data_IF_008405676291
#
_entry.id   IF_008405676291
#
_cell.length_a   1.000
_cell.length_b   1.000
_cell.length_c   1.000
_cell.angle_alpha   90.00
_cell.angle_beta   90.00
_cell.angle_gamma   90.00
#
_symmetry.space_group_name_H-M   'P 1'
#
loop_
_entity.id
_entity.type
_entity.pdbx_description
1 polymer ?
#
# COMPACT_ATOMS: atom_id res chain seq x y z
N UNK A 1 3.43 24.55 31.39
CA UNK A 1 3.26 23.00 31.95
C UNK A 1 2.17 23.47 32.86
N UNK A 2 0.52 22.31 32.61
CA UNK A 2 -0.33 22.80 33.33
C UNK A 2 -0.16 22.04 34.79
N UNK A 3 -0.31 22.53 36.13
CA UNK A 3 -0.55 21.48 37.26
C UNK A 3 -2.05 20.93 37.75
N UNK A 4 -1.94 19.18 37.61
CA UNK A 4 -3.12 18.90 37.75
C UNK A 4 -3.77 18.23 39.21
N UNK A 5 -4.89 18.54 40.15
CA UNK A 5 -5.24 18.32 40.98
C UNK A 5 -5.60 16.86 40.15
N UNK A 6 -5.25 16.26 41.59
CA UNK A 6 -6.47 14.76 41.33
C UNK A 6 -7.18 14.36 42.42
N UNK A 7 -8.41 14.02 41.83
CA UNK A 7 -9.69 14.34 42.46
C UNK A 7 -9.99 13.05 43.65
N UNK A 8 -9.24 11.81 43.44
CA UNK A 8 -9.03 11.19 45.04
C UNK A 8 -7.70 10.72 45.64
N UNK A 9 -6.50 11.43 44.81
CA UNK A 9 -5.43 11.83 45.45
C UNK A 9 -4.58 12.97 45.31
N UNK A 10 -5.11 14.23 46.63
CA UNK A 10 -5.05 15.30 46.72
C UNK A 10 -3.30 15.68 47.23
N UNK A 11 -2.72 14.69 47.72
CA UNK A 11 -1.10 14.64 47.86
C UNK A 11 -0.24 14.47 47.15
N UNK A 12 -0.51 13.82 45.87
CA UNK A 12 0.26 13.70 44.50
C UNK A 12 0.32 14.80 43.62
N UNK A 13 1.25 15.35 43.27
CA UNK A 13 1.70 15.83 42.23
C UNK A 13 1.86 15.34 41.06
N UNK A 14 0.44 16.24 40.26
CA UNK A 14 0.40 15.58 38.82
C UNK A 14 0.43 16.68 37.75
N UNK A 15 1.60 16.88 36.51
CA UNK A 15 1.32 17.84 35.96
C UNK A 15 1.23 17.07 34.30
N UNK A 16 1.07 18.12 33.41
CA UNK A 16 1.26 18.20 32.01
C UNK A 16 2.37 18.88 31.10
N UNK A 17 3.12 18.45 30.89
CA UNK A 17 4.59 19.23 30.20
C UNK A 17 4.22 19.98 29.29
N UNK A 18 4.85 21.05 28.42
CA UNK A 18 3.92 21.41 27.45
C UNK A 18 3.98 20.74 26.45
N UNK A 19 5.40 19.71 25.98
CA UNK A 19 5.58 18.86 24.91
C UNK A 19 4.30 17.90 24.95
N UNK A 20 3.50 17.49 26.11
CA UNK A 20 2.40 16.17 26.35
C UNK A 20 1.17 16.91 26.14
N UNK A 21 1.16 18.46 26.02
CA UNK A 21 -0.17 19.02 25.81
C UNK A 21 -0.72 19.37 24.38
N UNK A 22 -2.01 19.59 23.96
CA UNK A 22 -2.22 19.51 22.71
C UNK A 22 -2.45 21.35 22.40
N UNK A 23 -1.46 21.72 21.79
CA UNK A 23 -1.66 23.34 21.40
C UNK A 23 -2.64 23.61 21.49
N UNK A 24 -3.66 23.48 20.87
CA UNK A 24 -5.16 23.95 20.40
C UNK A 24 -6.24 23.38 21.79
N UNK A 25 -5.15 23.61 22.64
CA UNK A 25 -6.24 22.95 23.95
C UNK A 25 -6.21 24.45 24.63
N UNK A 26 -7.02 24.76 25.47
CA UNK A 26 -6.60 26.22 26.66
C UNK A 26 -7.83 25.72 27.49
N UNK A 27 -7.20 25.37 28.80
CA UNK A 27 -7.39 25.69 30.54
C UNK A 27 -7.38 26.82 31.10
N UNK A 28 -8.74 26.79 32.00
CA UNK A 28 -8.74 28.02 32.88
C UNK A 28 -8.59 26.71 34.50
N UNK A 29 -8.57 27.59 35.25
CA UNK A 29 -8.24 27.12 36.64
C UNK A 29 -9.59 27.20 36.95
N UNK A 30 -9.86 25.40 37.46
CA UNK A 30 -11.49 24.78 37.61
C UNK A 30 -11.60 23.80 36.72
N UNK A 31 -10.85 24.43 35.19
CA UNK A 31 -11.65 22.99 34.36
C UNK A 31 -11.17 21.53 34.64
N UNK A 32 -12.00 20.89 34.46
CA UNK A 32 -12.00 19.40 34.21
C UNK A 32 -10.78 18.67 33.23
N UNK A 33 -9.81 18.38 33.90
CA UNK A 33 -8.93 17.84 32.88
C UNK A 33 -8.47 15.93 32.66
N UNK A 34 -9.41 15.22 31.39
CA UNK A 34 -8.70 14.15 31.52
C UNK A 34 -7.36 13.97 30.63
N UNK A 35 -6.83 12.83 31.18
CA UNK A 35 -5.34 12.42 30.39
C UNK A 35 -4.80 10.93 30.64
N UNK A 36 -4.14 10.61 29.88
CA UNK A 36 -3.29 9.51 30.00
C UNK A 36 -2.26 9.69 31.15
N UNK A 37 -1.56 8.90 32.17
CA UNK A 37 -0.76 8.99 32.63
C UNK A 37 0.08 8.37 32.25
N UNK A 38 1.67 9.10 31.18
CA UNK A 38 2.55 8.69 30.35
C UNK A 38 3.33 8.21 31.23
N UNK A 39 4.10 8.40 32.51
CA UNK A 39 5.14 7.76 33.78
C UNK A 39 5.17 8.74 34.77
N UNK A 40 5.94 7.92 35.96
CA UNK A 40 6.41 8.33 37.26
C UNK A 40 7.42 8.93 37.04
N UNK A 41 7.94 10.03 37.54
CA UNK A 41 8.89 10.40 37.75
C UNK A 41 9.47 10.56 39.25
N UNK A 42 10.46 9.86 39.79
CA UNK A 42 10.52 10.24 41.13
C UNK A 42 11.99 11.69 41.88
N UNK A 43 11.20 12.45 42.65
CA UNK A 43 11.65 13.57 42.83
C UNK A 43 11.98 13.54 44.56
N UNK A 44 12.72 14.34 44.69
CA UNK A 44 13.34 14.74 46.30
C UNK A 44 11.83 15.44 46.96
N UNK A 45 10.93 15.70 46.40
CA UNK A 45 9.67 16.07 47.32
C UNK A 45 8.67 14.77 47.22
N UNK A 46 8.90 13.58 46.10
CA UNK A 46 8.12 12.71 46.23
C UNK A 46 8.07 12.44 44.95
N UNK A 47 7.12 11.12 44.59
CA UNK A 47 6.66 10.65 43.13
C UNK A 47 5.90 11.94 42.48
N UNK A 48 6.48 12.24 41.26
CA UNK A 48 5.61 13.39 40.05
C UNK A 48 5.01 12.42 39.19
N UNK A 49 3.55 12.50 38.93
CA UNK A 49 2.85 11.79 38.12
C UNK A 49 2.79 12.70 37.03
N UNK A 50 3.98 12.00 35.56
CA UNK A 50 3.93 13.20 34.11
C UNK A 50 2.32 12.46 33.27
N UNK A 51 1.56 13.65 33.26
CA UNK A 51 0.32 12.73 32.53
C UNK A 51 0.22 13.71 30.97
N UNK A 52 -0.54 13.30 29.84
CA UNK A 52 -0.01 13.32 28.58
C UNK A 52 -1.64 13.61 28.22
N UNK A 53 -2.21 14.43 27.25
CA UNK A 53 -3.15 14.31 26.05
C UNK A 53 -2.72 14.33 24.91
N UNK A 54 -1.48 14.36 24.58
CA UNK A 54 -0.90 14.05 23.12
C UNK A 54 -0.28 13.01 22.79
N UNK A 55 -0.40 12.11 23.55
CA UNK A 55 0.26 10.69 23.53
C UNK A 55 -0.70 10.07 22.91
N UNK A 56 -0.55 8.99 21.86
CA UNK A 56 -1.44 8.32 21.21
C UNK A 56 -2.37 7.02 22.27
N UNK A 57 -1.80 6.76 23.21
CA UNK A 57 -2.15 6.02 24.39
C UNK A 57 -3.30 7.15 24.86
N UNK A 58 -3.55 8.35 24.73
CA UNK A 58 -5.00 8.75 25.25
C UNK A 58 -6.32 8.41 24.10
N UNK A 59 -5.78 9.02 23.03
CA UNK A 59 -7.11 8.41 22.24
C UNK A 59 -7.71 6.68 22.31
N UNK A 60 -6.22 5.77 22.56
CA UNK A 60 -7.23 4.66 22.98
C UNK A 60 -7.83 4.46 23.90
N UNK A 61 -7.38 5.25 24.87
CA UNK A 61 -8.26 5.39 26.36
C UNK A 61 -9.48 5.80 25.90
N UNK A 62 -10.03 6.64 25.17
CA UNK A 62 -10.67 7.49 25.16
C UNK A 62 -11.76 6.72 24.36
N UNK A 63 -11.40 5.84 23.39
CA UNK A 63 -12.26 5.20 22.55
C UNK A 63 -12.44 3.88 23.47
N UNK A 64 -11.72 3.15 24.17
CA UNK A 64 -11.79 2.01 25.41
C UNK A 64 -13.09 2.80 26.42
N UNK A 65 -13.41 4.17 26.64
CA UNK A 65 -14.34 4.90 27.66
C UNK A 65 -15.76 4.74 26.76
N UNK A 66 -15.73 4.92 25.22
CA UNK A 66 -16.59 5.42 24.55
C UNK A 66 -17.67 4.04 23.79
N UNK A 67 -16.51 3.10 23.96
CA UNK A 67 -17.07 2.06 22.83
C UNK A 67 -17.00 0.88 23.73
N UNK A 68 -18.26 0.47 24.24
CA UNK A 68 -18.38 -1.16 24.96
C UNK A 68 -17.57 -2.39 24.47
N UNK A 69 -17.72 -2.35 23.16
CA UNK A 69 -16.83 -3.38 22.47
C UNK A 69 -15.68 -3.93 22.94
N UNK A 70 -14.82 -2.27 22.97
CA UNK A 70 -13.56 -2.23 23.33
C UNK A 70 -13.21 -2.56 24.62
N UNK A 71 -14.39 -2.20 25.44
CA UNK A 71 -13.83 -2.42 26.84
C UNK A 71 -13.73 -3.92 26.99
N UNK A 72 -14.20 -4.58 26.52
CA UNK A 72 -15.56 -6.01 26.52
C UNK A 72 -13.81 -6.85 25.24
N UNK A 73 -12.82 -6.23 25.29
CA UNK A 73 -12.12 -6.58 23.98
C UNK A 73 -12.65 -7.86 22.79
N UNK A 74 -13.70 -7.09 22.15
CA UNK A 74 -14.00 -7.91 21.26
C UNK A 74 -13.82 -6.94 19.94
N UNK A 75 -13.85 -5.77 20.35
CA UNK A 75 -12.86 -5.04 19.74
C UNK A 75 -11.89 -4.43 20.13
N UNK A 76 -10.93 -5.02 19.01
CA UNK A 76 -9.12 -4.19 19.15
C UNK A 76 -8.96 -3.13 18.51
N UNK A 77 -7.93 -2.27 18.74
CA UNK A 77 -7.38 -1.14 18.12
C UNK A 77 -5.68 -1.21 18.15
N UNK A 78 -5.70 -2.07 16.99
CA UNK A 78 -4.69 -2.46 16.65
C UNK A 78 -3.14 -1.88 16.03
N UNK A 79 -3.43 -0.37 15.82
CA UNK A 79 -2.36 0.24 15.86
C UNK A 79 -2.96 1.87 15.55
N UNK A 80 -1.92 2.90 15.98
CA UNK A 80 -2.47 4.25 16.07
C UNK A 80 -1.24 5.18 15.83
N UNK A 81 -1.52 6.11 14.92
CA UNK A 81 -1.17 7.10 14.00
C UNK A 81 -1.49 8.42 14.81
N UNK A 82 -0.70 9.22 15.37
CA UNK A 82 -1.32 10.52 15.50
C UNK A 82 -0.60 11.89 15.74
N UNK A 83 -1.12 12.81 15.35
CA UNK A 83 -0.52 14.46 14.74
C UNK A 83 -1.64 15.09 15.95
N UNK A 84 -1.30 14.95 17.49
CA UNK A 84 -2.09 16.17 18.53
C UNK A 84 -2.29 17.19 18.34
N UNK A 85 -3.54 17.28 18.42
CA UNK A 85 -4.61 18.52 17.99
C UNK A 85 -4.51 19.12 16.56
N UNK A 86 -4.48 17.77 15.50
CA UNK A 86 -4.47 17.62 14.13
C UNK A 86 -5.51 16.61 13.63
N UNK A 87 -4.51 15.35 13.40
CA UNK A 87 -4.93 14.48 13.13
C UNK A 87 -5.02 13.26 13.56
N UNK A 88 -5.66 12.24 13.69
CA UNK A 88 -5.22 10.58 13.99
C UNK A 88 -5.71 9.51 13.15
N UNK A 89 -4.87 8.60 13.23
CA UNK A 89 -5.39 7.66 12.29
C UNK A 89 -5.31 6.26 13.18
N UNK A 90 -6.67 5.78 13.39
CA UNK A 90 -6.69 4.47 14.23
C UNK A 90 -7.04 3.06 13.07
N UNK A 91 -6.35 1.66 13.63
CA UNK A 91 -6.72 0.44 12.68
C UNK A 91 -7.41 -0.39 13.42
N UNK A 92 -8.38 -0.64 13.47
CA UNK A 92 -9.43 -1.78 14.17
C UNK A 92 -9.59 -2.56 13.62
N UNK A 93 -9.66 -3.85 14.71
CA UNK A 93 -10.01 -5.53 14.18
C UNK A 93 -11.39 -5.61 15.13
N UNK A 94 -11.95 -6.82 14.65
CA UNK A 94 -12.76 -7.80 15.49
C UNK A 94 -12.17 -8.67 15.60
N UNK A 95 -12.55 -9.36 16.85
CA UNK A 95 -12.30 -10.86 17.15
C UNK A 95 -13.57 -11.85 16.98
N UNK A 96 -14.90 -11.04 16.97
CA UNK A 96 -16.11 -11.39 16.47
C UNK A 96 -16.06 -11.08 14.45
N UNK A 97 -16.47 -12.07 13.83
CA UNK A 97 -16.37 -11.64 12.43
C UNK A 97 -18.07 -11.18 12.51
N UNK A 98 -19.17 -11.28 13.37
CA UNK A 98 -20.37 -10.75 13.11
C UNK A 98 -20.64 -9.15 13.81
N UNK A 99 -18.78 -8.55 13.75
CA UNK A 99 -19.18 -7.27 14.68
C UNK A 99 -18.00 -6.42 13.68
N UNK A 100 -18.73 -5.33 13.12
CA UNK A 100 -18.00 -4.10 12.32
C UNK A 100 -17.07 -3.39 12.85
N UNK A 101 -15.92 -3.53 13.10
CA UNK A 101 -15.02 -2.97 13.84
C UNK A 101 -15.49 -1.80 14.21
N UNK A 102 -15.04 -0.87 12.89
CA UNK A 102 -15.45 0.44 11.99
C UNK A 102 -16.61 0.85 12.55
N UNK A 103 -17.73 0.28 12.60
CA UNK A 103 -18.85 0.55 12.61
C UNK A 103 -19.23 0.83 14.31
N UNK A 104 -18.67 -0.39 14.90
CA UNK A 104 -18.62 -0.16 16.51
C UNK A 104 -18.42 1.79 17.11
N UNK A 105 -16.84 1.78 16.12
CA UNK A 105 -15.81 2.87 16.56
C UNK A 105 -16.71 3.83 17.08
N UNK A 106 -17.46 4.22 15.40
CA UNK A 106 -18.17 5.31 14.79
C UNK A 106 -19.43 5.25 15.71
N UNK A 107 -20.32 4.55 15.72
CA UNK A 107 -21.75 4.34 16.49
C UNK A 107 -22.57 5.24 15.45
N UNK A 108 -23.88 5.24 15.71
CA UNK A 108 -24.99 5.79 15.13
C UNK A 108 -24.92 6.65 14.74
N UNK A 109 -24.54 6.93 13.43
CA UNK A 109 -24.43 8.56 12.94
C UNK A 109 -22.78 9.46 13.10
N UNK A 110 -21.79 8.81 13.81
CA UNK A 110 -20.74 8.98 14.14
C UNK A 110 -21.10 9.69 15.40
N UNK A 111 -21.57 9.15 15.93
CA UNK A 111 -22.10 9.98 17.60
C UNK A 111 -21.02 9.43 18.75
N UNK A 112 -20.50 8.29 18.51
CA UNK A 112 -19.34 7.73 19.50
C UNK A 112 -17.59 8.30 19.10
N UNK A 113 -17.44 8.49 17.46
CA UNK A 113 -16.39 9.02 17.69
C UNK A 113 -16.46 10.50 17.64
N UNK A 114 -17.91 11.26 17.31
CA UNK A 114 -17.60 12.66 17.52
C UNK A 114 -17.19 12.97 19.28
N UNK A 115 -17.61 11.87 19.79
CA UNK A 115 -17.70 12.70 21.20
C UNK A 115 -15.61 12.37 21.52
N UNK A 116 -15.23 11.84 21.24
CA UNK A 116 -13.84 11.58 21.41
C UNK A 116 -13.14 12.45 20.35
N UNK A 117 -13.73 13.03 19.45
CA UNK A 117 -13.35 14.43 18.51
C UNK A 117 -13.57 15.52 19.35
N UNK A 118 -14.54 15.96 20.08
CA UNK A 118 -14.98 17.19 20.96
C UNK A 118 -13.96 16.75 22.23
N UNK A 119 -13.81 15.99 22.76
CA UNK A 119 -12.87 15.39 24.26
C UNK A 119 -11.48 15.89 23.45
N UNK A 120 -11.01 15.86 22.65
CA UNK A 120 -10.05 16.40 21.84
C UNK A 120 -9.78 17.88 21.29
N UNK A 121 -10.94 18.73 21.46
CA UNK A 121 -11.16 19.87 20.59
C UNK A 121 -11.11 19.89 19.34
N UNK A 122 -11.23 18.67 18.53
CA UNK A 122 -11.58 18.62 16.85
C UNK A 122 -10.35 18.16 16.56
N UNK A 123 -9.89 17.86 17.08
CA UNK A 123 -9.10 16.94 16.54
C UNK A 123 -9.28 15.68 15.13
N UNK A 124 -9.06 15.72 14.05
CA UNK A 124 -9.67 14.65 13.41
C UNK A 124 -9.52 13.25 13.15
N UNK A 125 -10.39 12.65 13.11
CA UNK A 125 -9.82 10.92 13.38
C UNK A 125 -10.69 10.38 12.66
N UNK A 126 -9.83 9.62 11.98
CA UNK A 126 -9.73 8.66 10.68
C UNK A 126 -10.35 6.83 11.22
N UNK A 127 -10.52 6.10 11.14
CA UNK A 127 -10.97 4.71 11.57
C UNK A 127 -11.43 3.90 10.34
N UNK A 128 -9.70 3.12 10.65
CA UNK A 128 -9.69 1.88 9.48
C UNK A 128 -10.10 0.66 9.84
N UNK A 129 -10.43 -0.09 8.69
CA UNK A 129 -10.28 -1.88 9.74
C UNK A 129 -8.59 -2.02 9.15
N UNK A 130 -7.88 -2.82 10.14
CA UNK A 130 -6.43 -2.87 10.19
C UNK A 130 -6.75 -4.58 9.25
N UNK A 131 -5.74 -4.86 8.50
CA UNK A 131 -5.45 -6.13 7.48
C UNK A 131 -4.05 -6.86 7.78
N UNK A 132 -3.66 -7.95 8.18
CA UNK A 132 -1.97 -8.78 8.31
C UNK A 132 -1.82 -8.08 6.90
N UNK A 133 -2.43 -8.13 5.52
CA UNK A 133 -1.73 -8.03 4.40
C UNK A 133 -1.33 -6.37 4.62
N UNK A 134 0.13 -6.30 4.22
CA UNK A 134 0.80 -5.18 3.90
C UNK A 134 0.03 -4.17 2.81
N UNK A 135 -0.18 -4.64 2.03
CA UNK A 135 -0.69 -3.52 1.22
C UNK A 135 -2.11 -3.47 0.91
N UNK A 136 -3.38 -4.16 1.08
CA UNK A 136 -4.36 -3.91 1.69
C UNK A 136 -4.15 -3.05 2.51
N UNK A 137 -3.88 -3.28 4.02
CA UNK A 137 -3.86 -2.19 5.22
C UNK A 137 -3.24 -1.45 4.39
N UNK A 138 -2.22 -0.68 3.55
CA UNK A 138 -1.85 0.64 3.12
C UNK A 138 -3.06 1.12 2.49
N UNK A 139 -3.69 0.66 1.66
CA UNK A 139 -4.58 0.99 0.67
C UNK A 139 -5.93 1.12 1.63
N UNK A 140 -6.07 0.73 3.01
CA UNK A 140 -7.08 1.40 3.71
C UNK A 140 -6.97 2.17 4.49
N UNK A 141 -5.30 2.48 4.56
CA UNK A 141 -4.70 3.31 5.91
C UNK A 141 -4.62 4.88 4.86
N UNK A 142 -4.65 4.96 3.89
CA UNK A 142 -4.88 6.24 2.89
C UNK A 142 -6.08 6.89 2.95
N UNK A 143 -6.74 6.18 3.13
CA UNK A 143 -8.56 6.37 2.68
C UNK A 143 -8.74 7.87 3.86
N UNK A 144 -9.00 8.96 2.88
CA UNK A 144 -10.51 8.76 1.87
C UNK A 144 -9.63 8.95 0.70
N UNK A 145 -8.43 8.69 0.43
CA UNK A 145 -8.07 8.58 -1.08
C UNK A 145 -8.33 7.05 -2.07
N UNK A 146 -8.25 7.04 -2.89
CA UNK A 146 -8.55 5.80 -3.67
C UNK A 146 -7.20 5.31 -4.18
N UNK A 147 -7.22 4.33 -4.09
CA UNK A 147 -5.99 3.86 -4.17
C UNK A 147 -5.91 2.96 -5.54
N UNK A 148 -5.53 3.11 -6.50
CA UNK A 148 -5.38 1.71 -8.04
C UNK A 148 -4.89 0.71 -7.81
N UNK A 149 -3.09 0.64 -7.60
CA UNK A 149 -2.17 -0.29 -6.85
C UNK A 149 -1.25 -0.23 -6.78
N UNK A 150 -1.32 -1.29 -5.60
CA UNK A 150 -0.24 -1.34 -4.73
C UNK A 150 0.95 -2.46 -4.67
N UNK A 151 2.11 -2.24 -4.27
CA UNK A 151 3.17 -3.29 -4.50
C UNK A 151 4.07 -3.18 -3.65
N UNK A 152 4.02 -4.07 -2.27
CA UNK A 152 5.10 -4.14 -1.34
C UNK A 152 6.19 -4.72 -2.01
N UNK A 153 7.35 -4.29 -1.56
CA UNK A 153 8.81 -4.81 -0.80
C UNK A 153 8.65 -5.29 0.54
N UNK A 154 8.97 -6.42 0.53
CA UNK A 154 9.36 -6.78 2.36
C UNK A 154 10.38 -6.52 2.79
N UNK A 155 11.53 -6.37 1.85
CA UNK A 155 12.83 -6.75 2.23
C UNK A 155 13.24 -5.23 2.93
N UNK A 156 12.73 -3.92 2.17
CA UNK A 156 13.04 -2.65 2.43
C UNK A 156 11.59 -1.92 3.01
N UNK A 157 11.17 -2.87 3.59
CA UNK A 157 9.55 -2.45 4.00
C UNK A 157 9.07 -1.31 3.38
N UNK A 158 8.73 -1.16 2.45
CA UNK A 158 8.18 -0.30 1.44
C UNK A 158 7.05 -0.82 0.98
N UNK A 159 5.87 0.24 0.47
CA UNK A 159 4.72 0.19 -0.19
C UNK A 159 4.72 1.26 -1.16
N UNK A 160 5.09 1.16 -2.96
CA UNK A 160 4.39 1.97 -3.09
C UNK A 160 2.85 2.03 -3.51
N UNK A 161 2.42 2.62 -3.82
CA UNK A 161 1.20 3.43 -3.74
C UNK A 161 0.81 3.88 -5.00
N UNK A 162 0.08 3.52 -5.86
CA UNK A 162 -0.33 4.10 -7.59
C UNK A 162 -1.63 5.09 -7.33
N UNK A 163 -1.73 6.22 -7.51
CA UNK A 163 -3.10 6.75 -7.33
C UNK A 163 -3.23 7.92 -8.86
N UNK A 164 -4.71 8.07 -8.80
CA UNK A 164 -5.02 8.68 -10.28
C UNK A 164 -4.79 10.19 -9.72
N UNK A 165 -4.54 10.92 -10.79
CA UNK A 165 -4.14 12.03 -10.46
C UNK A 165 -4.46 13.03 -9.52
N UNK A 166 -6.66 13.02 -9.95
CA UNK A 166 -7.43 13.50 -9.13
C UNK A 166 -7.00 13.40 -7.51
N UNK A 167 -6.88 11.87 -6.85
CA UNK A 167 -6.50 11.55 -5.73
C UNK A 167 -5.59 11.95 -4.94
N UNK A 168 -4.14 12.10 -5.60
CA UNK A 168 -2.32 12.21 -5.59
C UNK A 168 -2.57 13.18 -4.41
N UNK A 169 -3.40 14.34 -4.60
CA UNK A 169 -3.56 15.60 -3.62
C UNK A 169 -3.95 15.05 -2.10
N UNK A 170 -5.32 14.31 -2.27
CA UNK A 170 -5.71 13.53 -0.82
C UNK A 170 -4.83 12.77 -0.61
N UNK A 171 -4.12 11.49 -1.11
CA UNK A 171 -3.58 10.97 -0.68
C UNK A 171 -2.19 11.29 0.01
N UNK A 172 -1.60 12.32 -0.26
CA UNK A 172 -0.28 13.08 0.67
C UNK A 172 -1.19 13.85 1.42
N UNK A 173 -1.98 14.84 1.16
CA UNK A 173 -2.75 15.34 1.89
C UNK A 173 -1.87 16.90 2.60
N UNK A 174 -2.54 17.30 3.26
CA UNK A 174 -1.68 18.91 3.59
C UNK A 174 -0.57 18.54 4.06
N UNK A 175 0.78 19.04 3.27
CA UNK A 175 1.93 18.95 3.71
C UNK A 175 2.08 17.27 4.37
N UNK A 176 1.70 16.81 3.44
CA UNK A 176 2.29 15.34 3.51
C UNK A 176 1.64 14.48 4.65
N UNK A 177 0.61 15.08 5.45
CA UNK A 177 0.03 14.39 6.56
C UNK A 177 -0.83 13.34 6.40
N UNK A 178 -1.23 13.37 5.46
CA UNK A 178 -1.94 11.59 4.96
C UNK A 178 -1.52 10.35 5.16
N UNK A 179 -0.35 10.55 4.20
CA UNK A 179 0.60 10.00 3.76
C UNK A 179 1.29 9.13 4.99
N UNK A 180 2.35 10.10 5.54
CA UNK A 180 2.53 10.02 7.19
C UNK A 180 2.12 9.03 8.23
N UNK A 181 1.20 9.74 8.46
CA UNK A 181 -0.06 8.87 9.16
C UNK A 181 -0.14 7.79 8.74
N UNK A 182 -0.50 7.32 7.50
CA UNK A 182 -0.68 6.37 6.94
C UNK A 182 0.50 5.11 7.18
N UNK A 183 2.10 5.71 6.70
CA UNK A 183 2.98 5.16 7.47
C UNK A 183 3.21 4.62 8.50
N UNK A 184 3.12 5.69 9.43
CA UNK A 184 3.43 5.49 10.82
C UNK A 184 1.92 4.18 11.21
N UNK A 185 0.98 4.63 10.43
CA UNK A 185 -0.16 3.06 10.80
C UNK A 185 0.41 1.80 10.56
N UNK A 186 0.96 2.32 9.55
CA UNK A 186 1.22 0.60 8.53
C UNK A 186 2.26 -0.24 9.37
N UNK A 187 3.37 1.16 9.86
CA UNK A 187 4.94 0.75 9.87
C UNK A 187 5.77 0.49 9.11
N UNK A 188 5.30 0.99 7.64
CA UNK A 188 5.64 0.40 6.24
C UNK A 188 5.86 2.45 5.89
N UNK A 189 7.30 2.29 5.15
CA UNK A 189 7.56 3.62 4.50
C UNK A 189 6.38 3.40 3.15
N UNK A 190 5.50 4.33 3.03
CA UNK A 190 4.66 4.59 1.93
C UNK A 190 5.03 5.67 0.67
N UNK A 191 5.57 5.39 -0.56
CA UNK A 191 5.98 5.98 -1.70
C UNK A 191 4.61 6.12 -2.71
N UNK A 192 4.02 7.50 -2.66
CA UNK A 192 3.01 7.83 -3.57
C UNK A 192 3.31 7.94 -4.96
N UNK A 193 2.81 7.79 -5.96
CA UNK A 193 2.71 8.03 -7.44
C UNK A 193 2.07 7.79 -8.02
N UNK A 194 1.69 9.03 -9.21
CA UNK A 194 0.22 8.91 -10.10
C UNK A 194 0.58 7.90 -11.29
N UNK A 195 -0.64 7.50 -11.60
CA UNK A 195 -0.39 6.57 -12.99
C UNK A 195 -0.24 6.98 -14.11
N UNK A 196 -0.17 8.47 -14.38
CA UNK A 196 1.20 9.14 -15.12
C UNK A 196 2.22 8.73 -14.80
N UNK A 197 3.21 9.45 -13.89
CA UNK A 197 4.34 9.52 -13.33
C UNK A 197 4.80 7.66 -13.08
N UNK A 198 3.99 6.92 -13.11
CA UNK A 198 4.29 5.42 -13.25
C UNK A 198 4.57 4.56 -14.37
N UNK A 199 3.66 5.31 -15.41
CA UNK A 199 3.75 5.05 -17.07
C UNK A 199 5.14 5.60 -17.59
N UNK A 200 5.42 6.80 -17.15
CA UNK A 200 6.54 7.30 -17.70
C UNK A 200 8.18 6.77 -17.25
N UNK A 201 7.83 6.22 -16.00
CA UNK A 201 9.08 4.86 -15.44
C UNK A 201 9.09 3.68 -16.02
N UNK A 202 8.66 3.40 -16.88
CA UNK A 202 7.89 1.65 -17.77
C UNK A 202 7.09 1.01 -17.36
N UNK A 203 6.23 1.65 -16.52
CA UNK A 203 5.41 0.49 -15.82
C UNK A 203 4.30 -0.50 -16.75
N UNK A 204 5.03 -1.76 -16.48
CA UNK A 204 4.14 -2.90 -16.25
C UNK A 204 4.47 -3.69 -14.67
N UNK A 205 5.67 -3.58 -14.46
CA UNK A 205 5.77 -3.76 -13.18
C UNK A 205 6.39 -3.00 -11.78
N UNK A 206 6.10 -3.98 -10.79
CA UNK A 206 7.07 -3.08 -9.58
C UNK A 206 7.52 -2.24 -9.47
N UNK A 207 8.17 -1.40 -9.31
CA UNK A 207 9.45 -0.61 -9.78
C UNK A 207 10.42 -1.08 -8.71
N UNK A 208 10.19 -1.44 -8.09
CA UNK A 208 11.66 -2.44 -7.43
C UNK A 208 11.65 -3.83 -7.70
N UNK A 209 11.36 -4.17 -8.79
CA UNK A 209 11.60 -5.20 -9.76
C UNK A 209 13.20 -4.98 -10.06
N UNK A 210 13.63 -5.91 -9.66
CA UNK A 210 15.35 -5.92 -9.76
C UNK A 210 15.20 -5.75 -11.80
N UNK A 211 16.21 -4.87 -12.29
CA UNK A 211 16.59 -4.59 -13.66
C UNK A 211 16.64 -6.12 -14.38
N UNK A 212 16.28 -6.29 -15.19
CA UNK A 212 16.57 -7.62 -16.08
C UNK A 212 17.89 -7.56 -16.02
N UNK A 213 18.33 -8.85 -15.27
CA UNK A 213 19.80 -9.34 -15.28
C UNK A 213 20.40 -8.93 -16.44
N UNK A 214 21.68 -8.82 -16.75
CA UNK A 214 23.02 -8.58 -17.81
C UNK A 214 22.44 -9.64 -18.87
N UNK A 215 21.97 -11.47 -18.15
CA UNK A 215 22.03 -12.28 -18.63
C UNK A 215 21.18 -12.48 -19.29
N UNK A 216 19.33 -12.19 -19.29
CA UNK A 216 18.53 -12.09 -19.65
C UNK A 216 18.74 -11.22 -21.40
N UNK A 217 19.85 -10.06 -21.10
CA UNK A 217 19.77 -8.91 -22.23
C UNK A 217 21.10 -10.18 -22.91
N UNK A 218 21.58 -10.72 -22.41
CA UNK A 218 22.57 -11.61 -23.47
C UNK A 218 22.19 -12.67 -24.02
N UNK A 219 20.97 -12.81 -23.38
CA UNK A 219 19.82 -14.39 -24.32
C UNK A 219 19.59 -13.98 -25.57
N UNK A 220 18.81 -12.52 -25.82
CA UNK A 220 18.64 -11.87 -26.76
C UNK A 220 19.79 -11.38 -27.57
N UNK A 221 20.99 -11.66 -27.93
CA UNK A 221 22.45 -11.51 -28.60
C UNK A 221 22.98 -12.39 -29.05
N UNK A 222 22.39 -13.42 -29.20
CA UNK A 222 23.25 -14.43 -29.93
C UNK A 222 23.69 -14.58 -31.38
N UNK A 223 24.64 -14.77 -31.46
CA UNK A 223 25.15 -14.43 -32.92
C UNK A 223 24.71 -15.37 -33.64
N UNK A 224 24.24 -15.14 -35.41
CA UNK A 224 23.65 -15.85 -36.22
C UNK A 224 24.35 -17.08 -36.15
N UNK A 225 25.62 -17.17 -36.44
CA UNK A 225 26.88 -18.03 -36.39
C UNK A 225 26.81 -19.19 -35.38
N UNK A 226 26.20 -18.80 -34.13
CA UNK A 226 26.11 -19.92 -33.62
C UNK A 226 24.76 -20.89 -33.27
N UNK A 227 23.96 -20.15 -34.21
CA UNK A 227 22.77 -20.90 -34.02
C UNK A 227 22.83 -22.22 -34.80
N UNK A 228 22.56 -23.09 -34.26
CA UNK A 228 22.19 -24.95 -35.43
C UNK A 228 20.95 -24.93 -35.79
N UNK A 229 21.15 -25.00 -37.42
CA UNK A 229 19.76 -24.87 -38.23
C UNK A 229 19.70 -24.09 -39.36
N UNK A 230 20.30 -22.85 -39.29
CA UNK A 230 20.47 -21.87 -40.64
C UNK A 230 21.25 -22.46 -41.38
N UNK A 231 21.45 -22.32 -42.69
CA UNK A 231 22.59 -22.19 -43.74
C UNK A 231 23.41 -21.60 -44.22
N UNK A 232 24.78 -21.74 -44.07
CA UNK A 232 25.54 -20.69 -43.83
C UNK A 232 25.54 -19.74 -44.58
N UNK A 233 24.76 -20.02 -46.39
CA UNK A 233 24.62 -18.83 -47.51
C UNK A 233 23.67 -17.94 -46.53
N UNK A 234 22.52 -18.38 -45.95
CA UNK A 234 21.65 -17.55 -45.06
C UNK A 234 22.49 -16.60 -44.34
N UNK A 235 22.97 -17.04 -43.45
CA UNK A 235 23.89 -16.24 -42.57
C UNK A 235 24.71 -15.16 -43.05
N UNK A 236 24.87 -15.59 -44.03
CA UNK A 236 26.23 -14.76 -44.56
C UNK A 236 25.10 -13.69 -45.44
N UNK A 237 23.94 -13.87 -45.99
CA UNK A 237 23.30 -13.19 -47.01
C UNK A 237 22.65 -11.92 -45.76
N UNK A 238 22.32 -12.49 -44.44
CA UNK A 238 22.21 -11.62 -43.43
C UNK A 238 23.01 -10.24 -42.87
N UNK A 239 24.48 -11.52 -43.05
CA UNK A 239 25.49 -10.44 -42.49
C UNK A 239 26.18 -9.59 -43.58
N UNK A 240 25.41 -9.71 -44.69
CA UNK A 240 25.73 -8.65 -45.58
C UNK A 240 24.93 -7.26 -45.36
N UNK A 241 23.41 -7.71 -45.31
CA UNK A 241 22.60 -6.85 -44.84
C UNK A 241 22.67 -6.25 -43.41
N UNK A 242 23.53 -6.24 -42.76
CA UNK A 242 23.75 -5.79 -41.52
C UNK A 242 23.19 -6.70 -40.49
N UNK A 243 22.26 -7.75 -40.46
CA UNK A 243 22.18 -8.33 -38.98
C UNK A 243 22.80 -9.67 -38.86
N UNK A 244 23.59 -9.07 -37.59
CA UNK A 244 24.11 -10.32 -37.05
C UNK A 244 23.87 -10.94 -35.70
N UNK A 245 22.78 -10.69 -35.20
CA UNK A 245 21.85 -11.16 -33.79
C UNK A 245 20.96 -11.63 -34.05
N UNK A 246 20.40 -12.35 -33.61
CA UNK A 246 18.65 -13.00 -32.95
C UNK A 246 17.95 -12.17 -33.59
N UNK A 247 18.19 -10.72 -32.35
CA UNK A 247 17.40 -9.86 -32.03
C UNK A 247 17.27 -9.22 -33.55
N UNK A 248 17.37 -9.10 -34.29
CA UNK A 248 17.97 -8.72 -35.39
C UNK A 248 16.68 -9.25 -36.70
N UNK A 249 16.46 -10.12 -36.42
CA UNK A 249 15.73 -11.17 -37.30
C UNK A 249 14.33 -11.68 -36.73
N UNK A 250 14.20 -11.65 -35.38
CA UNK A 250 12.91 -11.74 -34.71
C UNK A 250 12.01 -11.07 -35.42
N UNK A 251 12.23 -9.68 -35.40
CA UNK A 251 11.17 -9.07 -35.82
C UNK A 251 10.71 -8.37 -37.40
N UNK A 252 11.83 -9.36 -38.42
CA UNK A 252 11.36 -9.65 -39.77
C UNK A 252 10.47 -9.83 -40.28
N UNK A 253 9.18 -9.67 -41.04
CA UNK A 253 8.10 -9.67 -41.42
C UNK A 253 8.83 -10.33 -42.65
N UNK A 254 7.83 -11.24 -43.61
CA UNK A 254 7.66 -11.96 -45.21
C UNK A 254 8.44 -10.89 -45.77
N UNK A 255 7.56 -9.73 -45.77
CA UNK A 255 7.94 -8.64 -46.71
C UNK A 255 9.34 -8.19 -46.67
N UNK A 256 10.01 -7.82 -45.21
CA UNK A 256 11.02 -7.24 -45.39
C UNK A 256 12.64 -7.98 -45.79
N UNK A 257 12.03 -9.20 -45.44
CA UNK A 257 13.24 -10.57 -45.66
C UNK A 257 13.42 -10.65 -46.84
N UNK A 258 11.92 -10.35 -47.92
CA UNK A 258 12.13 -10.27 -49.39
C UNK A 258 12.99 -9.07 -50.14
N UNK A 259 13.03 -8.14 -49.37
CA UNK A 259 13.92 -6.68 -49.82
C UNK A 259 15.25 -7.45 -49.78
N UNK A 260 15.92 -8.03 -49.03
CA UNK A 260 17.04 -8.01 -48.54
C UNK A 260 17.61 -8.80 -49.83
N UNK A 261 18.72 -7.68 -50.17
CA UNK A 261 20.01 -8.17 -50.95
C UNK A 261 20.11 -9.74 -51.51
N UNK A 262 20.11 -10.57 -51.68
CA UNK A 262 20.65 -11.83 -52.22
C UNK A 262 19.81 -12.89 -51.49
N UNK A 263 18.55 -12.68 -51.02
CA UNK A 263 17.46 -13.67 -50.56
C UNK A 263 16.91 -14.00 -51.79
N UNK A 264 17.11 -15.39 -52.12
CA UNK A 264 15.95 -16.84 -52.55
C UNK A 264 14.92 -16.96 -51.88
N UNK A 265 13.80 -16.97 -52.76
CA UNK A 265 12.85 -17.45 -52.07
C UNK A 265 12.59 -18.87 -50.91
N UNK A 266 13.62 -19.59 -51.78
CA UNK A 266 13.66 -20.91 -50.85
C UNK A 266 14.70 -20.68 -48.99
N UNK A 267 15.58 -19.29 -49.39
CA UNK A 267 16.13 -19.01 -47.79
C UNK A 267 15.28 -18.40 -47.15
N UNK A 268 14.04 -16.94 -47.76
CA UNK A 268 13.11 -16.62 -47.33
C UNK A 268 12.40 -17.13 -46.23
N UNK A 269 11.64 -18.84 -46.95
CA UNK A 269 10.94 -19.44 -46.58
C UNK A 269 11.58 -20.51 -45.23
N UNK A 270 12.71 -20.62 -45.34
CA UNK A 270 13.08 -21.25 -44.37
C UNK A 270 13.32 -20.32 -42.90
N UNK A 271 14.07 -19.18 -43.41
CA UNK A 271 14.04 -17.98 -42.08
C UNK A 271 12.58 -17.89 -41.51
N UNK A 272 11.60 -17.90 -42.44
CA UNK A 272 10.56 -17.62 -41.53
C UNK A 272 10.15 -18.87 -40.83
N UNK A 273 10.63 -20.40 -41.61
CA UNK A 273 10.12 -21.27 -40.90
C UNK A 273 10.84 -21.63 -39.30
N UNK A 274 11.98 -21.02 -39.15
CA UNK A 274 13.10 -20.99 -37.85
C UNK A 274 12.41 -20.02 -37.26
N UNK A 275 12.32 -19.12 -37.58
CA UNK A 275 11.27 -18.08 -36.75
C UNK A 275 10.31 -18.17 -36.24
N UNK A 276 9.41 -19.06 -36.80
CA UNK A 276 8.39 -19.76 -36.51
C UNK A 276 8.73 -20.64 -35.13
N UNK A 277 9.36 -21.63 -35.62
CA UNK A 277 9.91 -22.37 -34.79
C UNK A 277 10.17 -22.02 -33.30
N UNK A 278 11.59 -21.05 -33.40
CA UNK A 278 11.84 -20.38 -31.95
C UNK A 278 10.62 -19.72 -31.46
N UNK A 279 9.56 -19.00 -31.81
CA UNK A 279 8.87 -18.42 -31.21
C UNK A 279 7.94 -19.44 -30.99
N UNK A 280 7.24 -20.31 -31.40
CA UNK A 280 6.13 -21.74 -30.95
C UNK A 280 7.00 -22.42 -29.83
N UNK A 281 8.36 -22.79 -29.56
CA UNK A 281 8.64 -23.07 -28.57
C UNK A 281 9.09 -22.16 -27.34
N UNK A 282 8.88 -20.85 -27.30
CA UNK A 282 8.66 -19.87 -26.43
C UNK A 282 7.50 -19.72 -25.63
N UNK A 283 6.29 -20.78 -26.03
CA UNK A 283 4.49 -20.02 -26.21
C UNK A 283 4.26 -21.42 -25.17
N UNK A 284 5.19 -22.42 -24.85
CA UNK A 284 4.46 -23.20 -23.88
C UNK A 284 5.01 -23.42 -22.34
N UNK A 285 4.24 -22.05 -21.50
CA UNK A 285 4.19 -21.99 -20.18
C UNK A 285 3.28 -21.01 -19.78
N UNK A 286 1.68 -20.87 -20.28
CA UNK A 286 0.96 -20.66 -19.81
C UNK A 286 -0.68 -21.21 -20.54
N UNK A 287 -0.80 -22.29 -20.45
CA UNK A 287 -1.95 -23.03 -20.71
C UNK A 287 -2.06 -24.47 -20.39
N UNK A 288 -2.43 -24.37 -18.69
CA UNK A 288 -3.38 -25.08 -18.19
C UNK A 288 -4.84 -25.45 -17.94
N UNK A 289 -4.91 -26.83 -17.79
CA UNK A 289 -7.06 -26.67 -18.32
C UNK A 289 -7.60 -26.81 -17.06
N UNK A 290 -9.15 -26.35 -16.96
CA UNK A 290 -9.81 -26.03 -16.08
C UNK A 290 -10.48 -27.31 -15.19
N UNK A 291 -11.69 -27.30 -14.95
CA UNK A 291 -12.74 -28.26 -15.00
C UNK A 291 -13.95 -27.60 -15.24
N UNK A 292 -15.15 -27.69 -16.13
CA UNK A 292 -16.56 -28.65 -15.92
C UNK A 292 -17.50 -28.20 -14.97
N UNK A 293 -18.78 -28.02 -15.43
CA UNK A 293 -20.00 -27.97 -14.91
C UNK A 293 -21.02 -27.48 -15.08
N UNK A 294 -21.27 -27.52 -16.04
CA UNK A 294 -22.87 -28.44 -16.41
C UNK A 294 -24.12 -27.69 -16.89
N UNK A 295 -24.95 -27.64 -17.53
CA UNK A 295 -25.98 -27.18 -18.02
C UNK A 295 -27.27 -27.54 -16.95
N UNK A 296 -28.13 -26.57 -16.75
CA UNK A 296 -30.14 -26.96 -16.81
C UNK A 296 -30.37 -25.85 -16.02
N UNK A 297 -31.69 -25.53 -16.71
CA UNK A 297 -32.65 -24.40 -16.25
C UNK A 297 -33.40 -24.03 -16.66
N UNK A 298 -34.78 -24.46 -17.61
CA UNK A 298 -36.48 -23.89 -17.23
C UNK A 298 -36.80 -25.56 -17.30
N UNK A 299 -38.08 -25.55 -16.05
CA UNK A 299 -39.09 -24.74 -16.34
C UNK A 299 -39.68 -24.18 -15.52
N UNK A 300 -40.54 -23.36 -15.37
CA UNK A 300 -41.98 -23.13 -14.69
C UNK A 300 -42.52 -23.76 -13.15
N UNK A 301 -43.23 -22.58 -12.54
CA UNK A 301 -44.13 -23.55 -12.14
C UNK A 301 -45.93 -22.18 -12.55
N UNK A 302 -47.13 -22.64 -12.83
CA UNK A 302 -48.44 -22.06 -12.43
C UNK A 302 -49.09 -22.89 -12.02
N UNK A 303 -49.64 -23.08 -10.76
CA UNK A 303 -50.66 -23.13 -9.84
C UNK A 303 -50.95 -22.93 -8.60
#
# INVERSE_FOLDING_TARGET
KIVVMLAKFREAEAIIPYREQNHREHFHQGDTIRAVLKRIEETPKGPRLILSRADPLFVKALFKLEVPEIQQQIVEIRATAREAGSRTKIAVSSRDDSIDPVGACVGLKGSRVQAVVNELNGERIDIVPWSPDPERFAKLALAPARVARVFSDPDTKTIQAIVDEDQLSLAIGRNGQNVRLASELTGWKIDLYSSREWLERGGEGPLFAPLPRPEEEAATNVALRELKGLPVELVDVLAQAGHKTLQDILDLEREDVDKIAGMTPELADKLMAFLNEMTEEGGEDEAEPGPAGAPDGAPAPAA
#
